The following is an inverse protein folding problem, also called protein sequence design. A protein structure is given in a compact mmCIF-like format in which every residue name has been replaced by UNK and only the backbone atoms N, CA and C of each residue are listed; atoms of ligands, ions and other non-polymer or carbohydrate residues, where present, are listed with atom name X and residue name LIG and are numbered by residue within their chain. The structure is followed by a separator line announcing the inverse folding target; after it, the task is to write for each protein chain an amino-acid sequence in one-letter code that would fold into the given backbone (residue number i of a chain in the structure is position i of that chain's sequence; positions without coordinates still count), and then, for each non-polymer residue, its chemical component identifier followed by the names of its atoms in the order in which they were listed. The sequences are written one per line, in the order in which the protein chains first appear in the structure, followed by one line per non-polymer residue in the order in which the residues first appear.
data_IF_438400827832
#
_entry.id   IF_438400827832
#
_cell.length_a   1.000
_cell.length_b   1.000
_cell.length_c   1.000
_cell.angle_alpha   90.00
_cell.angle_beta   90.00
_cell.angle_gamma   90.00
#
_symmetry.space_group_name_H-M   'P 1'
#
loop_
_entity.id
_entity.type
_entity.pdbx_description
1 polymer ?
#
# COMPACT_ATOMS: atom_id res chain seq x y z
N UNK A 1 -36.38 16.76 7.16
CA UNK A 1 -35.06 16.85 8.42
C UNK A 1 -34.70 15.17 8.82
N UNK A 2 -33.53 15.01 7.69
CA UNK A 2 -33.18 13.02 8.09
C UNK A 2 -32.00 13.11 7.84
N UNK A 3 -31.04 13.48 8.69
CA UNK A 3 -29.55 13.31 8.49
C UNK A 3 -29.12 13.52 9.61
N UNK A 4 -29.12 12.71 11.03
CA UNK A 4 -28.33 12.59 12.12
C UNK A 4 -28.17 11.05 12.57
N UNK A 5 -28.95 10.09 12.36
CA UNK A 5 -28.69 8.99 12.85
C UNK A 5 -27.65 8.27 12.06
N UNK A 6 -27.22 8.26 10.61
CA UNK A 6 -26.19 7.54 10.30
C UNK A 6 -24.51 7.94 11.05
N UNK A 7 -24.30 8.94 10.73
CA UNK A 7 -23.25 9.37 11.24
C UNK A 7 -22.94 9.10 12.84
N UNK A 8 -23.79 9.12 13.77
CA UNK A 8 -23.94 8.81 15.00
C UNK A 8 -23.58 7.03 15.23
N UNK A 9 -24.43 6.41 14.49
CA UNK A 9 -24.19 4.86 14.54
C UNK A 9 -22.61 4.57 13.86
N UNK A 10 -21.57 4.91 12.59
CA UNK A 10 -20.70 5.35 12.24
C UNK A 10 -19.76 5.41 13.06
N UNK A 11 -19.92 6.32 13.97
CA UNK A 11 -18.86 7.38 15.04
C UNK A 11 -19.22 6.33 16.28
N UNK A 12 -20.23 5.45 16.37
CA UNK A 12 -20.27 4.64 17.90
C UNK A 12 -19.51 3.17 17.80
N UNK A 13 -19.66 2.60 16.27
CA UNK A 13 -19.16 1.52 16.05
C UNK A 13 -17.58 2.02 15.51
N UNK A 14 -17.02 2.97 15.52
CA UNK A 14 -15.35 3.52 15.21
C UNK A 14 -15.11 3.31 16.75
N UNK A 15 -15.71 4.06 17.75
CA UNK A 15 -15.76 3.65 19.04
C UNK A 15 -15.43 2.55 19.89
N UNK A 16 -16.69 1.84 19.80
CA UNK A 16 -16.48 0.33 19.61
C UNK A 16 -15.06 -0.85 19.32
N UNK A 17 -14.61 -0.28 18.67
CA UNK A 17 -13.75 -0.53 17.94
C UNK A 17 -12.35 -0.56 18.31
N UNK A 18 -12.03 0.76 18.84
CA UNK A 18 -10.86 1.24 19.27
C UNK A 18 -11.12 0.70 21.14
N UNK A 19 -12.43 0.55 21.66
CA UNK A 19 -12.36 -0.05 22.96
C UNK A 19 -11.77 -1.54 22.72
N UNK A 20 -12.33 -2.21 22.16
CA UNK A 20 -12.14 -3.94 22.10
C UNK A 20 -10.45 -3.42 21.69
N UNK A 21 -9.71 -3.05 21.54
CA UNK A 21 -8.19 -3.28 20.76
C UNK A 21 -7.40 -3.28 22.08
N UNK A 22 -8.23 -2.54 23.40
CA UNK A 22 -7.17 -2.98 24.50
C UNK A 22 -7.13 -3.72 25.44
N UNK A 23 -7.99 -4.30 25.24
CA UNK A 23 -7.91 -6.19 26.35
C UNK A 23 -7.46 -6.68 25.35
N UNK A 24 -6.83 -7.36 24.14
CA UNK A 24 -5.36 -7.70 23.30
C UNK A 24 -4.42 -7.58 24.00
N UNK A 25 -3.61 -6.59 24.75
CA UNK A 25 -2.71 -5.81 24.91
C UNK A 25 -2.33 -6.30 26.80
N UNK A 26 -2.44 -7.99 26.94
CA UNK A 26 -1.69 -8.84 28.13
C UNK A 26 -0.03 -8.83 27.78
N UNK A 27 0.46 -7.73 28.27
CA UNK A 27 2.17 -8.24 28.58
C UNK A 27 2.44 -8.89 29.56
N UNK A 28 2.40 -10.23 29.16
CA UNK A 28 3.11 -11.14 30.32
C UNK A 28 4.87 -11.30 30.03
N UNK A 29 5.26 -10.25 30.47
CA UNK A 29 7.18 -10.65 29.45
C UNK A 29 7.48 -11.66 30.80
N UNK A 30 7.32 -12.68 30.82
CA UNK A 30 8.38 -13.59 31.14
C UNK A 30 9.36 -13.89 30.06
N UNK A 31 10.72 -13.03 29.98
CA UNK A 31 11.72 -13.49 28.69
C UNK A 31 12.14 -15.07 28.51
N UNK A 32 11.46 -15.09 27.85
CA UNK A 32 11.71 -16.66 27.05
C UNK A 32 12.41 -16.38 25.68
N UNK A 33 13.35 -17.07 25.33
CA UNK A 33 14.36 -17.34 24.03
C UNK A 33 13.85 -18.04 23.53
N UNK A 34 12.71 -17.01 22.70
CA UNK A 34 11.94 -17.83 21.48
C UNK A 34 13.17 -17.90 19.96
N UNK A 35 13.30 -19.14 20.02
CA UNK A 35 14.30 -19.96 19.21
C UNK A 35 14.01 -19.73 17.67
N UNK A 36 12.59 -19.35 17.50
CA UNK A 36 11.72 -19.24 15.86
C UNK A 36 11.94 -17.49 15.41
N UNK A 37 13.01 -16.78 16.40
CA UNK A 37 13.41 -15.51 15.99
C UNK A 37 14.91 -15.89 15.03
N UNK A 38 15.16 -16.89 15.44
CA UNK A 38 16.33 -17.48 14.36
C UNK A 38 16.36 -18.60 13.23
N UNK A 39 15.22 -19.45 13.37
CA UNK A 39 14.47 -20.10 11.90
C UNK A 39 14.11 -18.50 10.93
N UNK A 40 14.17 -19.22 9.71
CA UNK A 40 13.94 -18.45 8.05
C UNK A 40 12.39 -18.66 8.29
N UNK A 41 11.63 -17.20 8.31
CA UNK A 41 10.41 -17.25 8.31
C UNK A 41 9.52 -17.54 7.10
N UNK A 42 9.00 -18.35 6.95
CA UNK A 42 8.62 -19.10 6.29
C UNK A 42 7.15 -18.28 5.29
N UNK A 43 7.14 -17.00 5.95
CA UNK A 43 5.97 -16.13 5.66
C UNK A 43 6.62 -14.80 6.06
N UNK A 44 6.48 -13.48 5.01
CA UNK A 44 6.38 -12.75 5.44
C UNK A 44 6.02 -11.58 4.63
N UNK A 45 5.34 -10.94 5.45
CA UNK A 45 4.47 -9.52 4.60
C UNK A 45 4.69 -8.07 5.12
N UNK A 46 4.74 -7.12 3.94
CA UNK A 46 5.26 -6.08 4.34
C UNK A 46 4.03 -4.86 3.83
N UNK A 47 4.13 -3.74 3.38
CA UNK A 47 3.65 -2.67 2.59
C UNK A 47 3.64 -1.33 3.37
N UNK A 48 2.93 -0.30 2.52
CA UNK A 48 2.43 0.89 3.33
C UNK A 48 1.40 1.28 2.71
N UNK A 49 0.39 2.22 3.55
CA UNK A 49 -0.69 2.87 2.98
C UNK A 49 0.02 4.60 3.16
N UNK A 50 -0.68 5.27 2.05
CA UNK A 50 -0.33 6.84 1.78
C UNK A 50 -1.55 7.46 1.80
N UNK A 51 -1.96 8.12 2.72
CA UNK A 51 -3.01 9.49 2.07
C UNK A 51 -2.53 11.12 2.08
N UNK A 52 -3.02 11.49 0.76
CA UNK A 52 -2.60 13.20 0.84
C UNK A 52 -3.86 13.77 0.57
N UNK A 53 -3.32 15.20 1.14
CA UNK A 53 -4.45 16.11 0.74
C UNK A 53 -3.56 17.13 0.05
N UNK A 54 -3.96 17.09 -1.16
CA UNK A 54 -3.11 18.55 -2.07
C UNK A 54 -4.19 19.89 -2.52
N UNK A 55 -3.23 21.11 -2.28
CA UNK A 55 -3.90 22.11 -3.02
C UNK A 55 -2.86 22.49 -3.82
N UNK A 56 -3.32 22.32 -5.31
CA UNK A 56 -2.46 23.16 -6.13
C UNK A 56 -2.91 24.23 -7.03
N UNK A 57 -2.17 25.42 -6.75
CA UNK A 57 -2.35 26.54 -7.81
C UNK A 57 -1.67 26.78 -9.53
N UNK A 58 -2.66 26.63 -10.54
CA UNK A 58 -2.68 26.24 -11.45
C UNK A 58 -1.97 27.79 -12.36
N UNK A 59 -0.77 27.54 -12.85
CA UNK A 59 0.05 28.61 -14.06
C UNK A 59 -0.75 28.81 -15.39
N UNK A 60 -1.40 29.27 -15.96
CA UNK A 60 -2.73 29.80 -16.50
C UNK A 60 -1.43 30.01 -17.95
N UNK A 61 -0.66 30.91 -17.67
CA UNK A 61 0.62 31.32 -18.41
C UNK A 61 1.31 30.12 -19.13
N UNK A 62 1.00 29.20 -18.50
CA UNK A 62 1.75 27.66 -19.17
C UNK A 62 1.43 27.12 -20.35
N UNK A 63 2.18 27.07 -21.51
CA UNK A 63 1.81 26.37 -22.31
C UNK A 63 1.07 24.87 -22.21
N UNK A 64 1.42 24.27 -21.21
CA UNK A 64 0.61 22.87 -20.83
C UNK A 64 -0.96 23.23 -20.16
N UNK A 65 -1.25 24.33 -19.40
CA UNK A 65 -2.02 25.02 -18.89
C UNK A 65 -2.80 25.53 -20.66
N UNK A 66 -2.86 25.97 -21.34
CA UNK A 66 -3.62 26.27 -22.21
C UNK A 66 -3.69 25.01 -23.31
N UNK A 67 -3.28 24.09 -23.61
CA UNK A 67 -2.97 23.16 -24.30
C UNK A 67 -3.72 22.16 -23.62
N UNK A 68 -3.86 21.81 -22.41
CA UNK A 68 -4.49 20.56 -21.77
C UNK A 68 -5.71 20.76 -21.09
N UNK A 69 -6.22 22.01 -20.42
CA UNK A 69 -7.26 23.01 -19.90
C UNK A 69 -8.85 22.97 -21.08
N UNK A 70 -9.54 21.99 -20.86
CA UNK A 70 -10.58 22.23 -21.34
C UNK A 70 -11.64 23.64 -21.01
N UNK A 71 -11.21 24.02 -19.72
CA UNK A 71 -11.74 24.72 -18.97
C UNK A 71 -10.67 25.89 -18.35
N UNK A 72 -10.58 27.12 -17.73
CA UNK A 72 -9.76 27.79 -17.33
C UNK A 72 -9.58 27.39 -15.82
N UNK A 73 -8.99 26.73 -15.13
CA UNK A 73 -9.68 26.78 -13.49
C UNK A 73 -8.30 26.66 -12.85
N UNK A 74 -8.07 27.88 -11.40
CA UNK A 74 -7.12 28.61 -10.98
C UNK A 74 -6.49 27.77 -10.07
N UNK A 75 -7.07 26.48 -9.30
CA UNK A 75 -7.07 25.37 -8.92
C UNK A 75 -7.82 24.41 -8.53
N UNK A 76 -6.55 23.40 -8.32
CA UNK A 76 -7.06 21.59 -8.03
C UNK A 76 -6.83 21.18 -6.28
N UNK A 77 -7.92 20.80 -5.87
CA UNK A 77 -7.99 20.12 -4.62
C UNK A 77 -8.11 18.47 -5.16
N UNK A 78 -7.14 17.84 -4.22
CA UNK A 78 -6.92 16.27 -4.54
C UNK A 78 -7.18 15.76 -3.24
N UNK A 79 -7.75 14.54 -3.03
CA UNK A 79 -7.41 13.48 -2.06
C UNK A 79 -6.95 12.20 -2.86
N UNK A 80 -6.08 11.79 -2.43
CA UNK A 80 -4.97 10.69 -2.73
C UNK A 80 -4.99 9.49 -2.17
N UNK A 81 -5.40 8.48 -2.45
CA UNK A 81 -4.91 7.33 -1.41
C UNK A 81 -3.84 6.34 -1.71
N UNK A 82 -2.99 5.67 -1.36
CA UNK A 82 -2.54 3.96 -2.07
C UNK A 82 -2.01 3.34 -0.65
N UNK A 83 -2.22 2.20 -1.10
CA UNK A 83 -2.12 0.78 -0.55
C UNK A 83 -1.27 -0.05 -1.45
N UNK A 84 -0.37 -0.65 -0.59
CA UNK A 84 0.93 -1.47 -1.70
C UNK A 84 0.89 -2.31 -0.08
N UNK A 85 0.70 -3.73 -0.75
CA UNK A 85 0.77 -5.04 0.08
C UNK A 85 2.60 -5.66 -0.55
N UNK A 86 3.14 -6.27 0.29
CA UNK A 86 4.68 -7.50 -0.26
C UNK A 86 4.65 -8.45 0.55
N UNK A 87 5.21 -9.48 -0.14
CA UNK A 87 5.26 -10.26 0.64
C UNK A 87 5.89 -11.55 -0.15
N UNK A 88 6.59 -12.40 0.69
CA UNK A 88 6.63 -13.92 0.42
C UNK A 88 6.62 -14.87 0.80
N UNK A 89 6.36 -16.16 0.54
CA UNK A 89 6.48 -17.08 1.13
C UNK A 89 6.96 -18.25 0.61
N UNK A 90 8.13 -19.05 1.19
CA UNK A 90 8.97 -19.34 1.43
C UNK A 90 8.95 -21.10 1.80
N UNK A 91 9.16 -22.23 1.30
CA UNK A 91 8.96 -23.67 1.69
C UNK A 91 9.92 -24.39 1.36
N UNK A 92 11.19 -25.08 1.46
CA UNK A 92 12.44 -25.01 1.29
C UNK A 92 12.94 -24.91 -0.04
N UNK A 93 12.91 -25.35 -1.15
CA UNK A 93 13.80 -24.76 -2.43
C UNK A 93 12.59 -23.64 -3.23
N UNK A 94 11.38 -23.48 -2.93
CA UNK A 94 10.68 -22.80 -3.65
C UNK A 94 9.82 -21.86 -2.25
N UNK A 95 10.16 -20.83 -3.61
CA UNK A 95 9.79 -19.27 -2.92
C UNK A 95 8.43 -18.73 -3.99
N UNK A 96 7.44 -18.41 -3.28
CA UNK A 96 6.42 -17.23 -4.27
C UNK A 96 6.37 -16.03 -3.61
N UNK A 97 6.30 -14.98 -4.35
CA UNK A 97 6.69 -13.54 -4.31
C UNK A 97 6.09 -12.95 -4.80
N UNK A 98 5.12 -11.89 -4.12
CA UNK A 98 4.33 -11.15 -5.01
C UNK A 98 4.52 -9.52 -4.58
N UNK A 99 3.93 -8.40 -4.96
CA UNK A 99 3.74 -6.84 -4.58
C UNK A 99 3.14 -6.77 -5.36
N UNK A 100 1.60 -6.10 -4.43
CA UNK A 100 0.21 -5.70 -4.98
C UNK A 100 0.06 -4.33 -4.78
N UNK A 101 -0.66 -3.43 -5.46
CA UNK A 101 -0.70 -2.14 -5.80
C UNK A 101 -2.24 -1.51 -6.13
N UNK A 102 -2.88 -0.50 -4.92
CA UNK A 102 -3.72 0.03 -5.39
C UNK A 102 -3.64 1.14 -5.00
N UNK A 103 -4.59 2.08 -5.59
CA UNK A 103 -4.55 3.81 -5.38
C UNK A 103 -5.46 4.38 -5.75
N UNK A 104 -6.54 5.18 -5.68
CA UNK A 104 -7.55 5.99 -5.89
C UNK A 104 -7.43 7.57 -5.12
N UNK A 105 -7.87 8.43 -6.64
CA UNK A 105 -7.73 9.74 -6.50
C UNK A 105 -8.93 10.55 -6.36
N UNK A 106 -9.56 11.29 -6.06
CA UNK A 106 -10.62 11.77 -6.00
C UNK A 106 -10.01 13.47 -6.48
N UNK A 107 -10.05 14.17 -7.65
CA UNK A 107 -9.61 15.90 -7.69
C UNK A 107 -10.96 16.62 -7.93
N UNK A 108 -11.03 17.62 -8.46
CA UNK A 108 -12.17 18.46 -9.10
C UNK A 108 -12.28 17.93 -10.65
N UNK A 109 -11.30 17.21 -11.23
CA UNK A 109 -11.88 17.06 -12.42
C UNK A 109 -12.15 15.38 -12.60
N UNK A 110 -12.13 14.75 -11.48
CA UNK A 110 -13.24 13.09 -12.01
C UNK A 110 -12.41 12.67 -10.49
N UNK A 111 -12.51 11.08 -10.01
CA UNK A 111 -12.30 9.82 -9.84
C UNK A 111 -11.53 9.15 -10.85
N UNK A 112 -9.97 8.72 -10.25
CA UNK A 112 -9.42 7.78 -10.94
C UNK A 112 -8.83 6.79 -10.02
N UNK A 113 -8.77 5.40 -9.94
CA UNK A 113 -8.38 4.34 -9.14
C UNK A 113 -7.88 3.43 -10.33
N UNK A 114 -6.47 3.23 -9.25
CA UNK A 114 -5.63 2.10 -10.10
C UNK A 114 -5.59 0.31 -9.43
N UNK A 115 -5.41 -0.64 -9.76
CA UNK A 115 -5.20 -1.43 -9.41
C UNK A 115 -4.33 -2.75 -9.63
N UNK A 116 -2.99 -2.72 -9.51
CA UNK A 116 -2.12 -3.26 -10.37
C UNK A 116 -1.30 -4.31 -9.38
N UNK A 117 -0.94 -5.68 -9.93
CA UNK A 117 0.57 -6.68 -10.17
C UNK A 117 1.42 -6.38 -10.16
N UNK A 118 2.71 -5.43 -9.23
CA UNK A 118 3.53 -4.62 -9.33
C UNK A 118 4.36 -6.23 -9.28
N UNK A 119 4.54 -6.92 -8.92
CA UNK A 119 5.45 -8.54 -8.96
C UNK A 119 4.69 -9.50 -8.60
N UNK A 120 4.73 -10.74 -9.33
CA UNK A 120 4.02 -11.97 -9.24
C UNK A 120 4.97 -12.74 -9.69
N UNK A 121 5.57 -13.94 -8.98
CA UNK A 121 6.46 -14.97 -9.24
C UNK A 121 7.13 -15.87 -8.53
N UNK A 122 7.05 -16.91 -9.05
CA UNK A 122 7.80 -18.38 -8.34
C UNK A 122 9.01 -18.22 -8.69
N UNK A 123 9.78 -19.16 -7.84
CA UNK A 123 11.00 -19.01 -7.40
C UNK A 123 11.87 -20.23 -7.14
N UNK A 124 12.84 -20.69 -7.78
CA UNK A 124 13.01 -22.19 -7.06
C UNK A 124 14.87 -21.88 -7.30
N UNK A 125 15.52 -22.14 -6.48
CA UNK A 125 16.82 -22.23 -5.34
C UNK A 125 17.21 -23.36 -5.06
N UNK A 126 17.54 -24.36 -5.99
CA UNK A 126 18.15 -25.82 -5.76
C UNK A 126 19.78 -26.00 -5.01
N UNK A 127 20.05 -24.85 -5.61
CA UNK A 127 21.47 -24.67 -4.90
C UNK A 127 21.64 -22.89 -4.29
N UNK A 128 22.74 -23.01 -3.63
CA UNK A 128 23.01 -21.35 -3.39
C UNK A 128 23.49 -20.42 -4.62
N UNK A 129 23.80 -20.65 -5.49
CA UNK A 129 24.29 -20.18 -6.44
C UNK A 129 23.69 -20.33 -7.75
N UNK A 130 22.28 -21.06 -7.86
CA UNK A 130 21.63 -21.27 -8.79
C UNK A 130 19.74 -20.58 -8.77
N UNK A 131 19.48 -20.10 -9.14
CA UNK A 131 17.73 -19.34 -8.86
C UNK A 131 17.67 -19.25 -10.05
N UNK A 132 16.14 -20.05 -10.21
CA UNK A 132 15.61 -20.25 -11.76
C UNK A 132 14.13 -19.21 -10.82
N UNK A 133 13.27 -18.59 -11.82
CA UNK A 133 12.09 -18.02 -11.42
C UNK A 133 10.97 -17.48 -12.61
N UNK A 134 9.86 -17.96 -12.59
CA UNK A 134 8.44 -17.73 -13.63
C UNK A 134 7.68 -16.90 -13.04
N UNK A 135 7.43 -15.81 -13.61
CA UNK A 135 5.91 -14.94 -13.75
C UNK A 135 6.52 -13.49 -13.75
N UNK A 136 5.59 -12.31 -13.30
CA UNK A 136 6.09 -11.30 -13.67
C UNK A 136 6.85 -10.90 -12.34
N UNK A 137 8.26 -10.66 -12.75
CA UNK A 137 9.11 -9.76 -11.54
C UNK A 137 9.77 -8.85 -12.28
N UNK A 138 9.38 -7.36 -11.36
CA UNK A 138 10.22 -6.19 -11.75
C UNK A 138 11.78 -6.23 -11.72
N UNK A 139 12.27 -5.49 -12.75
CA UNK A 139 13.87 -5.72 -12.26
C UNK A 139 14.35 -4.07 -12.46
N UNK A 140 14.83 -4.10 -11.38
CA UNK A 140 15.42 -2.60 -10.98
C UNK A 140 16.30 -2.04 -12.19
N UNK A 141 16.51 -1.14 -12.64
CA UNK A 141 16.87 -0.68 -13.80
C UNK A 141 17.56 0.44 -13.26
N UNK A 142 18.46 1.57 -13.55
CA UNK A 142 19.02 2.26 -13.05
C UNK A 142 20.18 2.72 -12.69
N UNK A 143 20.70 3.69 -11.74
CA UNK A 143 21.98 4.11 -10.85
C UNK A 143 21.55 3.64 -9.40
N UNK A 144 21.76 2.56 -9.35
CA UNK A 144 22.38 2.07 -7.62
C UNK A 144 22.93 2.57 -6.48
N UNK A 145 22.45 3.89 -6.24
CA UNK A 145 23.02 4.78 -5.56
C UNK A 145 21.67 4.02 -4.11
N UNK A 146 22.26 3.28 -3.47
CA UNK A 146 21.96 2.98 -2.44
C UNK A 146 23.18 3.10 -0.94
#
# INVERSE_FOLDING_TARGET
MNCDSIGFCLLCFLLGLLFLSSSLLRADDEFSFELEEFERKTLENGGYAELKFEHMDINHDSAFAILNLDQPRSTVDRFYGSLQIDGYYTREIISFNWVLNASAQQDNLGWTDTADVYESYLSIKPSPFLTAGVGKKLYRWGAGYA
#
